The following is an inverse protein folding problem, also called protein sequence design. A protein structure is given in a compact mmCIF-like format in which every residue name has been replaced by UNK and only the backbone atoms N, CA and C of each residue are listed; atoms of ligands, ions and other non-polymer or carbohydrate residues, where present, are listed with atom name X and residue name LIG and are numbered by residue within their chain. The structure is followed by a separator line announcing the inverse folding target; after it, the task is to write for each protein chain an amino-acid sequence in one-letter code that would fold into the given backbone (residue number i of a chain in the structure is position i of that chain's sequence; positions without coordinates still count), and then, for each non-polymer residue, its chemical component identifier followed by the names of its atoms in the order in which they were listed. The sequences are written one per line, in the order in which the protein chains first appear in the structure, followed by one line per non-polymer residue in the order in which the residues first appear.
data_IF_733231311226
#
_entry.id   IF_733231311226
#
_cell.length_a   1.000
_cell.length_b   1.000
_cell.length_c   1.000
_cell.angle_alpha   90.00
_cell.angle_beta   90.00
_cell.angle_gamma   90.00
#
_symmetry.space_group_name_H-M   'P 1'
#
loop_
_entity.id
_entity.type
_entity.pdbx_description
1 polymer ?
#
# COMPACT_ATOMS: atom_id res chain seq x y z
N UNK A 1 -3.98 5.19 16.58
CA UNK A 1 -4.82 4.83 15.87
C UNK A 1 -5.33 3.33 16.10
N UNK A 2 -6.73 3.02 15.75
CA UNK A 2 -7.04 1.88 16.05
C UNK A 2 -8.25 1.32 15.06
N UNK A 3 -7.51 1.67 13.96
CA UNK A 3 -8.63 1.01 12.65
C UNK A 3 -7.75 -0.44 12.42
N UNK A 4 -8.12 -1.54 12.73
CA UNK A 4 -8.14 -2.72 12.29
C UNK A 4 -8.48 -2.84 10.93
N UNK A 5 -7.50 -3.63 9.90
CA UNK A 5 -7.82 -3.24 8.92
C UNK A 5 -8.32 -4.98 8.41
N UNK A 6 -9.53 -5.42 8.34
CA UNK A 6 -10.43 -6.30 8.32
C UNK A 6 -10.90 -7.09 6.79
N UNK A 7 -11.02 -5.77 5.96
CA UNK A 7 -11.90 -6.06 4.65
C UNK A 7 -11.44 -4.96 3.80
N UNK A 8 -12.06 -5.40 2.59
CA UNK A 8 -12.29 -4.69 1.45
C UNK A 8 -13.08 -2.97 1.75
N UNK A 9 -13.68 -3.32 2.56
CA UNK A 9 -14.06 -1.94 2.71
C UNK A 9 -13.60 -0.73 3.43
N UNK A 10 -12.04 -1.08 3.64
CA UNK A 10 -11.17 0.03 4.01
C UNK A 10 -10.34 0.78 3.05
N UNK A 11 -10.65 0.20 1.95
CA UNK A 11 -10.44 0.85 0.80
C UNK A 11 -11.51 1.74 0.05
N UNK A 12 -12.69 2.05 0.87
CA UNK A 12 -13.29 3.05 0.42
C UNK A 12 -13.28 4.36 1.17
N UNK A 13 -12.22 4.21 1.79
CA UNK A 13 -11.67 5.63 2.33
C UNK A 13 -10.47 6.29 1.45
N UNK A 14 -10.03 5.60 0.51
CA UNK A 14 -8.90 5.81 -0.33
C UNK A 14 -9.48 5.84 -1.70
N UNK A 15 -10.53 6.19 -1.94
CA UNK A 15 -11.00 6.21 -3.16
C UNK A 15 -12.31 7.35 -3.23
N UNK A 16 -11.79 8.40 -3.93
CA UNK A 16 -13.01 9.60 -4.56
C UNK A 16 -14.51 8.55 -4.55
N UNK A 17 -15.95 9.11 -3.99
CA UNK A 17 -16.83 8.99 -4.96
C UNK A 17 -16.99 8.74 -6.13
N UNK A 18 -18.11 7.93 -6.76
CA UNK A 18 -18.39 7.90 -7.85
C UNK A 18 -19.00 8.98 -8.47
N UNK A 19 -19.67 10.02 -7.75
CA UNK A 19 -19.95 11.33 -7.92
C UNK A 19 -19.19 11.95 -8.33
N UNK A 20 -18.25 12.75 -7.52
CA UNK A 20 -16.75 13.03 -7.17
C UNK A 20 -15.82 13.19 -8.32
N UNK A 21 -15.50 12.36 -8.62
CA UNK A 21 -14.38 11.70 -9.64
C UNK A 21 -15.03 10.72 -11.09
N UNK A 22 -15.37 11.14 -12.09
CA UNK A 22 -15.21 9.94 -13.31
C UNK A 22 -14.27 8.80 -13.35
N UNK A 23 -14.58 7.87 -13.89
CA UNK A 23 -13.59 6.64 -14.19
C UNK A 23 -12.18 7.08 -14.65
N UNK A 24 -12.97 7.88 -15.81
CA UNK A 24 -11.54 8.36 -16.48
C UNK A 24 -10.47 9.08 -15.71
N UNK A 25 -10.75 9.88 -14.92
CA UNK A 25 -10.28 10.96 -13.93
C UNK A 25 -9.54 10.37 -13.16
N UNK A 26 -10.45 9.10 -12.57
CA UNK A 26 -9.36 8.01 -11.22
C UNK A 26 -8.03 7.82 -11.69
N UNK A 27 -6.91 7.70 -10.60
CA UNK A 27 -5.91 7.50 -10.46
C UNK A 27 -5.69 6.09 -11.01
N UNK A 28 -4.99 5.33 -11.72
CA UNK A 28 -4.70 4.34 -12.48
C UNK A 28 -4.60 3.78 -10.99
N UNK A 29 -4.72 1.96 -10.77
CA UNK A 29 -4.63 1.96 -9.01
C UNK A 29 -4.40 0.29 -9.63
N UNK A 30 -3.47 -0.25 -9.05
CA UNK A 30 -3.27 -1.57 -8.77
C UNK A 30 -3.26 -2.26 -7.47
N UNK A 31 -4.16 -3.12 -7.09
CA UNK A 31 -4.52 -3.53 -5.78
C UNK A 31 -4.58 -5.42 -5.51
N UNK A 32 -3.49 -5.39 -4.69
CA UNK A 32 -2.60 -6.25 -4.60
C UNK A 32 -3.39 -7.18 -3.21
N UNK A 33 -3.90 -8.55 -3.57
CA UNK A 33 -4.54 -8.71 -2.18
C UNK A 33 -4.28 -10.58 -1.81
N UNK A 34 -4.09 -11.01 -0.52
CA UNK A 34 -4.07 -12.23 -0.16
C UNK A 34 -4.68 -13.31 -0.33
N UNK A 35 -5.58 -12.94 -0.30
CA UNK A 35 -6.67 -13.42 -0.85
C UNK A 35 -7.74 -13.40 -1.79
N UNK A 36 -7.84 -15.12 -3.00
CA UNK A 36 -8.56 -15.01 -3.74
C UNK A 36 -10.34 -14.54 -3.41
N UNK A 37 -10.82 -14.81 -2.27
CA UNK A 37 -12.02 -14.10 -2.03
C UNK A 37 -11.80 -12.72 -2.21
N UNK A 38 -10.59 -12.24 -1.18
CA UNK A 38 -10.68 -10.85 -1.50
C UNK A 38 -10.64 -10.03 -2.80
N UNK A 39 -9.80 -10.91 -3.50
CA UNK A 39 -9.53 -10.75 -4.95
C UNK A 39 -11.40 -10.75 -5.75
N UNK A 40 -11.59 -11.62 -5.77
CA UNK A 40 -13.05 -11.59 -5.99
C UNK A 40 -14.06 -10.52 -5.63
N UNK A 41 -13.80 -10.18 -4.25
CA UNK A 41 -14.79 -8.99 -4.06
C UNK A 41 -14.31 -7.94 -4.72
N UNK A 42 -13.40 -7.36 -5.59
CA UNK A 42 -12.85 -6.40 -5.92
C UNK A 42 -13.29 -6.18 -7.37
N UNK A 43 -13.20 -7.80 -7.93
CA UNK A 43 -13.51 -7.79 -9.09
C UNK A 43 -14.57 -8.74 -9.74
N UNK A 44 -15.68 -8.46 -10.44
CA UNK A 44 -16.31 -9.10 -11.34
C UNK A 44 -15.70 -9.51 -12.73
N UNK A 45 -15.58 -11.01 -12.90
CA UNK A 45 -15.04 -11.98 -13.93
C UNK A 45 -14.79 -10.94 -15.49
N UNK A 46 -13.75 -10.79 -15.48
CA UNK A 46 -13.11 -10.88 -17.45
C UNK A 46 -11.76 -11.58 -17.69
N UNK A 47 -11.22 -11.84 -18.49
CA UNK A 47 -10.07 -12.73 -18.84
C UNK A 47 -9.10 -11.92 -18.68
N UNK A 48 -7.55 -12.21 -18.68
CA UNK A 48 -6.91 -11.79 -18.49
C UNK A 48 -6.55 -10.59 -19.35
N UNK A 49 -6.40 -11.06 -20.52
CA UNK A 49 -5.66 -10.10 -21.50
C UNK A 49 -6.75 -9.28 -22.04
N UNK A 50 -8.34 -9.39 -21.91
CA UNK A 50 -9.35 -8.36 -22.03
C UNK A 50 -9.09 -7.16 -20.69
N UNK A 51 -8.80 -7.82 -19.21
CA UNK A 51 -8.34 -6.99 -18.67
C UNK A 51 -7.16 -5.75 -19.06
N UNK A 52 -6.24 -6.24 -19.09
CA UNK A 52 -5.13 -5.36 -19.49
C UNK A 52 -5.22 -4.83 -20.39
N UNK A 53 -6.16 -5.12 -21.20
CA UNK A 53 -6.01 -4.34 -22.79
C UNK A 53 -7.35 -2.86 -22.77
N UNK A 54 -8.06 -3.31 -21.31
CA UNK A 54 -9.26 -2.94 -21.00
C UNK A 54 -9.07 -1.24 -20.17
N UNK A 55 -7.70 -1.67 -19.51
CA UNK A 55 -7.17 -0.95 -18.08
C UNK A 55 -5.98 -0.32 -19.17
N UNK A 56 -5.61 -0.48 -19.99
CA UNK A 56 -4.38 0.04 -20.90
C UNK A 56 -5.25 1.29 -22.00
N UNK A 57 -6.70 0.94 -22.33
CA UNK A 57 -7.17 1.88 -23.10
C UNK A 57 -8.29 2.56 -21.84
N UNK A 58 -8.59 2.26 -20.99
CA UNK A 58 -8.73 3.02 -19.70
C UNK A 58 -10.53 2.67 -19.65
N UNK A 59 -10.85 2.01 -19.71
CA UNK A 59 -12.10 1.23 -19.46
C UNK A 59 -12.88 1.20 -18.38
N UNK A 60 -11.16 1.25 -17.39
CA UNK A 60 -11.48 0.97 -15.78
C UNK A 60 -10.40 1.62 -15.24
N UNK A 61 -10.39 2.07 -14.37
CA UNK A 61 -9.08 2.61 -13.10
C UNK A 61 -8.59 1.98 -12.39
N UNK A 62 -8.71 0.90 -11.78
CA UNK A 62 -8.36 0.08 -10.85
C UNK A 62 -8.51 -1.67 -11.60
N UNK A 63 -7.05 -2.04 -11.19
CA UNK A 63 -7.16 -3.54 -11.44
C UNK A 63 -6.88 -4.40 -10.02
N UNK A 64 -7.82 -5.60 -10.09
CA UNK A 64 -7.35 -6.01 -8.34
C UNK A 64 -6.82 -7.71 -8.65
N UNK A 65 -5.49 -7.94 -8.01
CA UNK A 65 -4.77 -9.32 -8.34
C UNK A 65 -4.60 -10.06 -7.14
N UNK A 66 -4.13 -11.00 -7.35
CA UNK A 66 -3.75 -12.01 -6.28
C UNK A 66 -2.21 -11.56 -6.18
N UNK A 67 -1.60 -11.80 -5.22
CA UNK A 67 0.19 -11.64 -5.14
C UNK A 67 1.03 -12.41 -6.33
N UNK A 68 0.24 -13.57 -7.28
CA UNK A 68 0.86 -14.38 -8.36
C UNK A 68 0.80 -13.72 -9.91
N UNK A 69 -0.24 -11.98 -9.74
CA UNK A 69 -0.53 -11.75 -10.63
C UNK A 69 0.65 -10.20 -10.99
N UNK A 70 1.87 -10.54 -11.45
CA UNK A 70 2.67 -9.58 -11.41
C UNK A 70 3.77 -9.19 -11.99
N UNK A 71 4.36 -10.67 -12.09
CA UNK A 71 5.79 -10.98 -12.99
C UNK A 71 6.27 -11.12 -14.26
N UNK A 72 6.50 -10.03 -14.66
CA UNK A 72 6.83 -10.20 -16.39
C UNK A 72 5.59 -9.23 -17.21
N UNK A 73 4.88 -8.03 -16.14
CA UNK A 73 4.19 -7.36 -17.31
C UNK A 73 3.89 -6.07 -16.48
N UNK A 74 4.29 -5.25 -18.05
CA UNK A 74 4.68 -3.50 -17.84
C UNK A 74 3.57 -2.90 -18.20
N UNK A 75 3.18 -2.15 -16.46
CA UNK A 75 1.73 -1.27 -16.19
C UNK A 75 2.33 -0.03 -16.45
N UNK A 76 2.12 0.52 -17.98
CA UNK A 76 3.14 1.87 -17.80
C UNK A 76 2.17 3.21 -17.26
N UNK A 77 0.97 2.45 -17.32
CA UNK A 77 -0.01 3.39 -16.61
C UNK A 77 -0.12 3.63 -15.23
N UNK A 78 0.16 2.80 -14.65
CA UNK A 78 -0.20 2.47 -12.99
C UNK A 78 0.48 4.01 -12.24
N UNK A 79 0.05 4.10 -12.07
CA UNK A 79 0.45 5.63 -10.87
C UNK A 79 0.23 5.93 -8.89
N UNK A 80 -0.65 4.26 -8.93
CA UNK A 80 -0.86 4.31 -7.88
C UNK A 80 -0.62 2.36 -7.59
N UNK A 81 -0.50 2.10 -6.33
CA UNK A 81 -0.12 0.98 -5.62
C UNK A 81 -0.55 0.50 -4.56
N UNK A 82 -1.68 -0.24 -3.91
CA UNK A 82 -2.15 -0.76 -2.58
C UNK A 82 -1.60 -2.18 -2.53
N UNK A 83 -1.46 -2.48 -1.52
CA UNK A 83 -0.82 -3.94 -0.95
C UNK A 83 -1.88 -4.06 0.20
N UNK A 84 -2.47 -4.79 0.11
CA UNK A 84 -3.20 -5.44 1.26
C UNK A 84 -3.18 -6.80 1.56
N UNK A 85 -2.32 -7.18 3.06
CA UNK A 85 -2.21 -8.10 3.86
C UNK A 85 -0.82 -8.68 3.90
N UNK A 86 -0.48 -9.78 4.32
CA UNK A 86 0.80 -10.42 4.28
C UNK A 86 1.66 -10.52 2.76
N UNK A 87 2.44 -9.80 2.30
CA UNK A 87 3.77 -10.28 1.48
C UNK A 87 5.01 -10.33 1.67
N UNK A 88 5.52 -11.26 1.28
CA UNK A 88 7.25 -11.03 1.30
C UNK A 88 7.38 -10.03 0.73
N UNK A 89 8.57 -9.08 1.82
CA UNK A 89 8.94 -7.74 1.57
C UNK A 89 9.48 -7.75 0.01
N UNK A 90 10.27 -8.71 -0.61
CA UNK A 90 10.80 -8.76 -1.88
C UNK A 90 10.04 -8.37 -2.84
N UNK A 91 8.88 -9.23 -2.88
CA UNK A 91 7.75 -9.31 -3.34
C UNK A 91 7.18 -7.89 -3.55
N UNK A 92 6.78 -7.40 -2.32
CA UNK A 92 6.02 -6.07 -1.89
C UNK A 92 7.06 -5.09 -2.86
N UNK A 93 8.13 -4.69 -2.70
CA UNK A 93 9.21 -4.09 -3.13
C UNK A 93 9.09 -4.51 -4.81
N UNK A 94 9.27 -5.28 -5.65
CA UNK A 94 8.49 -5.23 -6.79
C UNK A 94 7.10 -4.98 -7.01
N UNK A 95 6.34 -5.16 -6.05
CA UNK A 95 4.76 -4.70 -6.74
C UNK A 95 4.95 -3.13 -6.41
N UNK A 96 5.41 -2.62 -5.54
CA UNK A 96 4.73 -0.88 -5.44
C UNK A 96 5.96 -0.36 -6.33
N UNK A 97 7.27 -1.04 -6.83
CA UNK A 97 8.23 -0.60 -7.98
C UNK A 97 7.73 -0.83 -9.46
N UNK A 98 6.27 -0.63 -9.40
CA UNK A 98 5.16 -0.67 -10.45
C UNK A 98 4.90 0.59 -11.06
N UNK A 99 4.19 1.55 -10.04
CA UNK A 99 4.47 2.54 -10.25
C UNK A 99 5.63 3.81 -10.40
N UNK A 100 5.20 4.41 -11.11
CA UNK A 100 6.62 5.48 -11.65
C UNK A 100 7.37 5.24 -12.16
N UNK A 101 7.48 3.81 -13.35
CA UNK A 101 7.90 3.31 -14.47
C UNK A 101 8.26 4.72 -15.77
N UNK A 102 7.28 5.44 -16.00
CA UNK A 102 7.27 6.87 -16.69
C UNK A 102 8.38 8.01 -15.81
N UNK A 103 8.60 7.44 -15.13
CA UNK A 103 9.32 8.98 -14.29
C UNK A 103 8.93 9.95 -13.50
N UNK A 104 6.98 9.35 -13.15
CA UNK A 104 6.67 10.36 -12.82
C UNK A 104 5.83 9.72 -11.63
N UNK A 105 5.76 10.66 -10.19
CA UNK A 105 5.66 10.18 -8.82
C UNK A 105 4.69 8.94 -8.93
N UNK A 106 5.25 7.85 -7.83
CA UNK A 106 4.36 7.07 -7.83
C UNK A 106 4.05 7.31 -6.60
N UNK A 107 2.25 6.47 -5.91
CA UNK A 107 2.04 6.64 -4.37
C UNK A 107 2.07 4.75 -4.36
N UNK A 108 2.76 4.40 -2.97
CA UNK A 108 2.60 3.02 -2.42
C UNK A 108 2.00 3.31 -1.20
N UNK A 109 0.54 2.45 -1.15
CA UNK A 109 0.29 2.01 -0.14
C UNK A 109 0.15 0.64 0.75
N UNK A 110 0.87 0.27 1.75
CA UNK A 110 0.72 -0.59 2.01
C UNK A 110 -0.14 -0.69 3.84
N UNK A 111 -1.13 -1.91 3.17
CA UNK A 111 -1.59 -2.22 4.47
C UNK A 111 -1.45 -2.75 5.30
N UNK A 112 -1.19 -2.75 6.29
CA UNK A 112 -0.20 -3.80 7.18
C UNK A 112 -1.47 -3.44 8.45
N UNK A 113 -1.19 -4.88 9.36
CA UNK A 113 -1.71 -4.78 10.66
C UNK A 113 -1.28 -4.52 11.73
N UNK A 114 -1.37 -3.40 12.60
CA UNK A 114 -1.14 -2.91 13.78
C UNK A 114 -0.36 -3.86 14.62
N UNK A 115 -1.33 -4.99 14.83
CA UNK A 115 -0.40 -5.88 15.86
C UNK A 115 -1.35 -7.08 15.07
N UNK A 116 -0.26 -8.27 15.02
CA UNK A 116 -0.91 -9.90 14.80
C UNK A 116 -1.24 -10.69 15.71
N UNK A 117 -1.98 -11.47 15.94
CA UNK A 117 -1.71 -12.48 16.62
C UNK A 117 -0.74 -13.85 16.35
N UNK A 118 -0.03 -14.27 17.26
CA UNK A 118 1.41 -15.03 16.62
C UNK A 118 2.33 -14.27 16.10
N UNK A 119 2.26 -12.94 15.55
CA UNK A 119 3.32 -12.29 14.99
C UNK A 119 4.46 -11.73 15.77
N UNK A 120 5.38 -10.99 15.31
CA UNK A 120 6.50 -10.44 16.16
C UNK A 120 5.87 -8.61 15.94
N UNK A 121 5.49 -8.20 17.06
CA UNK A 121 4.53 -7.11 17.05
C UNK A 121 6.24 -6.23 18.11
N UNK A 122 7.01 -6.06 17.84
CA UNK A 122 8.07 -5.07 19.00
C UNK A 122 9.20 -5.48 17.93
N UNK A 123 9.89 -4.41 18.35
CA UNK A 123 11.34 -4.51 17.85
C UNK A 123 12.49 -5.49 18.43
N UNK A 124 12.26 -5.23 20.08
CA UNK A 124 12.61 -6.16 20.46
C UNK A 124 12.72 -7.99 20.46
N UNK A 125 11.46 -7.81 19.89
CA UNK A 125 11.05 -9.28 19.34
C UNK A 125 11.53 -9.91 18.11
N UNK A 126 11.45 -8.87 17.20
CA UNK A 126 12.31 -8.73 16.03
C UNK A 126 13.78 -9.46 16.60
N UNK A 127 14.46 -8.29 17.11
CA UNK A 127 16.00 -8.36 16.88
C UNK A 127 16.62 -10.16 17.54
N UNK A 128 15.32 -10.73 18.87
CA UNK A 128 15.45 -11.92 19.16
C UNK A 128 15.19 -13.31 18.21
N UNK A 129 15.10 -12.34 16.62
CA UNK A 129 14.04 -13.53 15.72
C UNK A 129 15.40 -13.68 14.57
N UNK A 130 15.02 -15.06 13.81
CA UNK A 130 15.58 -15.16 13.10
C UNK A 130 15.59 -14.37 11.25
N UNK A 131 16.47 -13.14 11.75
CA UNK A 131 15.69 -12.10 11.04
C UNK A 131 15.62 -12.40 8.94
N UNK A 132 16.42 -13.30 8.79
CA UNK A 132 16.52 -13.80 6.97
C UNK A 132 14.67 -14.94 7.18
N UNK A 133 14.48 -15.06 8.42
CA UNK A 133 13.03 -16.22 8.13
C UNK A 133 12.17 -14.83 7.40
N UNK A 134 11.25 -15.85 6.29
CA UNK A 134 10.19 -14.74 5.54
C UNK A 134 9.42 -14.54 6.95
N UNK A 135 8.78 -14.68 7.75
CA UNK A 135 7.59 -14.21 8.57
C UNK A 135 8.61 -13.16 9.19
N UNK A 136 9.79 -13.29 9.77
CA UNK A 136 9.99 -12.36 10.52
C UNK A 136 10.49 -10.95 9.60
N UNK A 137 11.00 -11.16 8.18
CA UNK A 137 11.09 -10.22 7.46
C UNK A 137 9.70 -9.29 7.40
N UNK A 138 8.75 -10.02 6.66
CA UNK A 138 7.11 -9.23 7.16
C UNK A 138 6.92 -8.65 8.30
N UNK A 139 7.26 -9.23 9.56
CA UNK A 139 6.92 -8.30 10.61
C UNK A 139 7.60 -7.17 10.96
N UNK A 140 8.97 -7.45 10.71
CA UNK A 140 10.01 -6.26 10.75
C UNK A 140 9.42 -5.41 9.66
N UNK A 141 8.63 -5.40 8.29
CA UNK A 141 8.17 -4.50 7.56
C UNK A 141 7.23 -3.72 8.14
N UNK A 142 6.53 -4.25 8.77
CA UNK A 142 5.05 -3.81 9.51
C UNK A 142 5.51 -2.97 10.30
N UNK A 143 6.54 -3.06 11.08
CA UNK A 143 6.90 -2.51 12.28
C UNK A 143 7.85 -1.33 12.43
N UNK A 144 8.87 -1.52 10.92
CA UNK A 144 10.27 -0.75 11.09
C UNK A 144 10.12 0.60 11.44
N UNK A 145 10.90 1.35 12.13
CA UNK A 145 11.04 2.68 12.58
C UNK A 145 11.61 3.87 11.23
N UNK A 146 12.77 3.02 10.72
CA UNK A 146 13.62 3.40 9.74
C UNK A 146 13.28 3.24 8.68
N UNK A 147 13.51 4.72 7.46
CA UNK A 147 13.11 4.80 5.95
C UNK A 147 12.81 3.41 5.42
N UNK A 148 11.36 3.51 4.56
CA UNK A 148 11.01 2.31 4.22
C UNK A 148 11.90 2.23 3.22
N UNK A 149 12.16 2.64 1.84
CA UNK A 149 12.99 2.91 1.17
C UNK A 149 14.39 2.25 1.14
N UNK A 150 14.89 2.64 1.85
CA UNK A 150 16.01 2.02 2.51
C UNK A 150 16.09 0.67 3.11
N UNK A 151 15.11 0.51 3.86
CA UNK A 151 14.66 -0.94 4.26
C UNK A 151 14.46 -2.07 3.17
N UNK A 152 13.44 -1.34 2.41
CA UNK A 152 13.18 -2.58 1.05
C UNK A 152 15.04 -2.46 0.35
N UNK A 153 15.51 -2.03 0.03
CA UNK A 153 16.61 -2.16 -0.47
C UNK A 153 17.71 -2.69 0.22
N UNK A 154 17.77 -2.90 1.64
CA UNK A 154 18.66 -3.81 2.55
C UNK A 154 18.07 -5.23 2.12
N UNK A 155 16.53 -5.24 2.09
CA UNK A 155 16.00 -6.79 2.20
C UNK A 155 16.66 -7.10 0.55
N UNK A 156 16.24 -6.61 -0.16
CA UNK A 156 16.69 -7.15 -1.70
C UNK A 156 17.99 -7.62 -1.72
N UNK A 157 18.78 -6.94 -1.18
CA UNK A 157 20.38 -7.02 -1.26
C UNK A 157 21.07 -8.05 0.02
N UNK A 158 20.10 -8.11 1.24
CA UNK A 158 20.72 -8.92 2.10
C UNK A 158 19.88 -9.56 3.22
N UNK A 159 18.62 -9.45 2.25
CA UNK A 159 17.53 -10.71 3.29
C UNK A 159 16.99 -10.16 4.50
N UNK A 160 17.30 -8.90 4.77
CA UNK A 160 16.30 -8.67 6.00
C UNK A 160 15.87 -7.14 6.20
N UNK A 161 15.15 -7.43 7.17
CA UNK A 161 14.59 -5.76 7.34
C UNK A 161 15.16 -5.16 8.64
N UNK A 162 16.16 -3.95 8.08
CA UNK A 162 16.63 -2.88 9.35
C UNK A 162 15.20 -2.71 10.16
N UNK A 163 16.26 -2.41 11.47
CA UNK A 163 14.96 -2.04 12.67
C UNK A 163 15.46 -0.64 13.33
N UNK A 164 16.80 -0.52 12.75
CA UNK A 164 17.79 0.71 13.57
C UNK A 164 18.40 1.53 12.46
N UNK A 165 18.35 2.75 13.00
CA UNK A 165 19.57 3.46 11.85
C UNK A 165 21.37 2.94 12.05
N UNK A 166 21.32 2.67 12.89
CA UNK A 166 22.83 2.28 13.69
C UNK A 166 23.27 1.18 12.93
N UNK A 167 22.32 0.83 12.22
CA UNK A 167 22.62 -0.91 11.23
C UNK A 167 23.96 -0.26 10.11
N UNK A 168 25.08 -1.23 9.89
CA UNK A 168 25.90 -0.64 9.20
C UNK A 168 25.25 -0.89 7.58
N UNK A 169 24.40 -1.33 7.34
CA UNK A 169 24.30 -1.48 5.71
C UNK A 169 23.46 -0.53 5.55
N UNK A 170 22.30 -0.16 6.67
CA UNK A 170 21.66 1.31 6.59
C UNK A 170 22.16 2.23 6.26
N UNK A 171 22.93 2.74 7.51
CA UNK A 171 24.23 3.72 7.10
C UNK A 171 25.01 3.48 5.64
N UNK A 172 25.18 2.59 5.19
CA UNK A 172 26.21 2.55 3.98
C UNK A 172 25.19 3.07 2.22
N UNK A 173 23.56 2.20 2.52
CA UNK A 173 22.70 2.63 1.43
C UNK A 173 22.39 4.02 1.67
N UNK A 174 22.24 4.35 3.52
CA UNK A 174 21.97 6.08 3.30
C UNK A 174 22.72 6.71 2.38
N UNK A 175 24.39 6.58 2.61
CA UNK A 175 25.07 7.68 2.43
C UNK A 175 25.47 7.17 0.53
N UNK A 176 24.99 6.02 0.14
CA UNK A 176 24.99 5.60 -1.06
C UNK A 176 23.59 6.53 -1.94
N UNK A 177 22.51 7.09 -1.21
CA UNK A 177 21.41 7.56 -1.68
C UNK A 177 21.73 9.13 -2.02
N UNK A 178 22.32 9.67 -0.75
CA UNK A 178 23.00 10.92 -0.64
C UNK A 178 24.55 11.32 -1.53
N UNK A 179 25.22 10.22 -2.07
CA UNK A 179 26.44 10.51 -2.82
C UNK A 179 25.47 10.48 -4.42
N UNK A 180 24.36 9.27 -4.62
CA UNK A 180 23.58 9.68 -5.71
C UNK A 180 22.86 10.26 -6.11
N UNK A 181 22.34 11.47 -4.91
CA UNK A 181 21.85 12.59 -4.79
C UNK A 181 20.61 12.02 -5.12
N UNK A 182 20.29 11.51 -4.78
CA UNK A 182 18.50 10.89 -4.11
C UNK A 182 17.73 11.83 -3.86
N UNK A 183 16.82 12.66 -4.73
CA UNK A 183 15.21 13.03 -3.65
C UNK A 183 15.28 12.58 -2.04
N UNK A 184 14.98 12.90 -0.99
CA UNK A 184 14.54 13.37 0.12
C UNK A 184 13.71 12.45 0.14
N UNK A 185 13.00 11.01 1.21
CA UNK A 185 12.62 9.93 0.55
C UNK A 185 11.31 10.16 1.73
N UNK A 186 9.92 10.60 1.23
CA UNK A 186 8.71 11.15 1.71
C UNK A 186 8.20 9.60 1.72
N UNK A 187 8.55 8.64 2.46
CA UNK A 187 7.88 7.95 3.21
C UNK A 187 7.38 8.26 4.64
N UNK A 188 6.39 7.45 5.03
CA UNK A 188 5.63 8.09 6.34
C UNK A 188 6.70 7.55 7.38
N UNK A 189 7.61 6.96 7.52
CA UNK A 189 8.40 6.94 8.54
C UNK A 189 9.66 8.16 8.11
N UNK A 190 9.86 8.46 7.12
CA UNK A 190 10.64 10.03 6.76
C UNK A 190 9.86 11.22 6.59
N UNK A 191 8.62 11.29 6.15
CA UNK A 191 7.47 12.66 6.85
C UNK A 191 6.61 12.28 7.14
N UNK A 192 6.23 11.54 8.65
CA UNK A 192 5.14 11.38 9.10
C UNK A 192 3.63 12.54 9.19
N UNK A 193 3.97 13.69 9.27
CA UNK A 193 3.50 15.04 9.06
C UNK A 193 2.23 14.94 7.50
N UNK A 194 3.08 15.15 6.36
CA UNK A 194 3.01 14.76 5.21
C UNK A 194 1.96 13.65 4.98
N UNK A 195 2.63 12.37 5.57
CA UNK A 195 1.67 11.04 4.99
C UNK A 195 0.80 11.13 6.00
N UNK A 196 0.31 11.59 7.16
CA UNK A 196 -0.88 11.48 7.72
C UNK A 196 -1.84 13.03 6.85
N UNK A 197 -1.53 14.33 6.16
CA UNK A 197 -2.27 14.83 5.80
C UNK A 197 -2.78 14.06 4.06
N UNK A 198 -1.45 13.55 3.36
CA UNK A 198 -2.05 12.79 2.17
C UNK A 198 -3.18 11.84 2.20
N UNK A 199 -2.77 11.21 3.29
CA UNK A 199 -4.29 9.86 4.19
C UNK A 199 -5.30 10.78 4.28
N UNK A 200 -5.39 11.76 4.72
CA UNK A 200 -7.00 12.69 5.38
C UNK A 200 -6.96 12.94 3.69
N UNK A 201 -6.37 13.26 2.53
CA UNK A 201 -7.12 13.97 1.37
C UNK A 201 -7.08 12.56 0.38
N UNK A 202 -6.97 11.15 0.73
CA UNK A 202 -7.01 10.41 -0.23
C UNK A 202 -8.56 10.32 -0.81
N UNK A 203 -9.29 10.70 -0.39
CA UNK A 203 -10.74 10.61 -0.98
C UNK A 203 -10.60 11.89 -2.35
N UNK A 204 -9.59 12.33 -2.27
CA UNK A 204 -9.77 14.38 -3.02
C UNK A 204 -8.68 13.78 -4.36
N UNK A 205 -7.56 12.34 -4.49
CA UNK A 205 -7.04 12.23 -5.45
C UNK A 205 -7.77 11.38 -6.47
N UNK A 206 -7.47 12.36 -7.80
CA UNK A 206 -7.36 12.08 -8.84
C UNK A 206 -6.28 12.74 -10.20
N UNK A 207 -6.40 12.13 -11.47
CA UNK A 207 -5.14 12.34 -12.58
C UNK A 207 -5.08 13.71 -12.24
N UNK A 208 -5.98 14.10 -12.08
CA UNK A 208 -5.49 15.98 -12.68
C UNK A 208 -4.95 16.94 -11.10
N UNK A 209 -5.07 16.00 -10.29
CA UNK A 209 -4.38 16.60 -8.63
C UNK A 209 -3.25 15.30 -8.24
N UNK A 210 -2.96 14.34 -9.19
CA UNK A 210 -2.66 13.32 -8.41
C UNK A 210 -0.61 13.87 -8.08
N UNK A 211 0.00 15.03 -9.29
CA UNK A 211 1.31 15.36 -8.87
C UNK A 211 1.16 16.18 -7.93
N UNK A 212 0.50 17.40 -7.66
CA UNK A 212 0.52 18.53 -6.89
C UNK A 212 0.09 17.62 -5.83
N UNK A 213 -0.74 17.04 -5.24
CA UNK A 213 -0.66 16.49 -3.75
C UNK A 213 0.16 15.21 -3.10
N UNK A 214 0.91 15.08 -4.19
CA UNK A 214 1.83 13.80 -3.93
C UNK A 214 3.38 14.88 -3.47
N UNK A 215 3.08 16.08 -3.92
CA UNK A 215 4.50 17.01 -3.69
C UNK A 215 4.31 17.91 -2.50
N UNK A 216 3.08 18.44 -2.45
CA UNK A 216 2.79 19.21 -0.91
C UNK A 216 1.15 18.65 -0.91
N UNK A 217 0.78 17.67 -0.09
CA UNK A 217 -0.13 17.74 0.24
C UNK A 217 -1.24 18.75 1.10
N UNK A 218 -0.45 19.45 2.06
CA UNK A 218 -0.93 20.61 2.91
C UNK A 218 -1.35 22.00 1.80
N UNK A 219 -1.10 22.11 0.78
CA UNK A 219 -1.22 23.10 0.02
C UNK A 219 -2.09 23.47 -0.88
N UNK A 220 -2.66 21.80 -1.22
CA UNK A 220 -3.77 21.51 -2.04
C UNK A 220 -5.59 22.36 -0.71
N UNK A 221 -6.01 23.45 -1.94
CA UNK A 221 -7.25 24.07 -1.87
C UNK A 221 -8.24 23.27 -1.38
N UNK A 222 -9.05 23.65 -0.32
CA UNK A 222 -10.26 23.09 -0.24
C UNK A 222 -10.08 22.49 1.40
N UNK A 223 -11.27 22.47 2.01
CA UNK A 223 -11.37 21.59 2.87
C UNK A 223 -10.40 19.98 3.14
N UNK A 224 -10.36 19.58 4.15
CA UNK A 224 -10.10 18.36 4.28
C UNK A 224 -11.60 17.45 4.11
N UNK A 225 -12.03 16.18 3.64
CA UNK A 225 -12.87 15.55 3.57
C UNK A 225 -13.61 15.02 4.60
N UNK A 226 -14.94 15.37 5.17
CA UNK A 226 -15.19 15.38 6.80
C UNK A 226 -15.13 13.43 6.45
N UNK A 227 -14.47 12.71 8.09
CA UNK A 227 -14.37 11.56 8.51
C UNK A 227 -15.77 10.98 8.47
N UNK A 228 -16.29 10.09 7.48
CA UNK A 228 -17.55 9.45 7.97
C UNK A 228 -17.75 8.21 8.82
N UNK A 229 -18.50 8.75 10.03
CA UNK A 229 -18.53 8.05 10.96
C UNK A 229 -18.39 6.07 10.61
N UNK A 230 -17.39 5.32 10.92
CA UNK A 230 -18.10 3.84 10.65
C UNK A 230 -19.25 3.67 11.82
N UNK A 231 -20.44 3.49 10.76
CA UNK A 231 -21.57 2.53 11.02
C UNK A 231 -21.48 1.37 11.63
N UNK A 232 -20.97 1.45 12.86
CA UNK A 232 -21.56 -0.10 13.76
C UNK A 232 -22.20 -0.39 13.16
N UNK A 233 -22.47 -1.49 11.86
CA UNK A 233 -23.12 -2.70 11.91
C UNK A 233 -23.00 -3.50 12.49
N UNK A 234 -24.33 -4.05 13.79
CA UNK A 234 -24.09 -4.64 14.87
C UNK A 234 -24.41 -6.28 13.55
N UNK A 235 -23.42 -7.20 13.78
CA UNK A 235 -23.90 -8.46 13.48
C UNK A 235 -25.37 -9.32 13.66
N UNK A 236 -26.23 -9.09 13.24
CA UNK A 236 -27.25 -9.91 13.17
C UNK A 236 -27.10 -11.20 13.32
N UNK A 237 -27.61 -11.73 14.52
CA UNK A 237 -27.37 -12.94 15.12
C UNK A 237 -28.30 -13.78 13.98
N UNK A 238 -28.45 -14.28 12.63
CA UNK A 238 -29.19 -15.15 12.16
C UNK A 238 -30.01 -16.01 13.31
N UNK A 239 -31.67 -16.36 13.77
CA UNK A 239 -31.91 -17.31 14.37
C UNK A 239 -31.21 -18.49 14.11
N UNK A 240 -31.10 -19.19 15.25
CA UNK A 240 -30.73 -20.65 14.92
C UNK A 240 -32.26 -21.13 14.36
N UNK A 241 -32.55 -21.88 13.34
CA UNK A 241 -34.06 -22.84 13.46
C UNK A 241 -33.43 -24.30 14.33
N UNK A 242 -34.35 -24.39 15.18
CA UNK A 242 -34.56 -25.62 15.94
C UNK A 242 -35.28 -26.30 15.54
N UNK A 243 -34.33 -27.58 14.96
CA UNK A 243 -35.16 -28.65 13.87
C UNK A 243 -36.48 -29.24 15.00
N UNK A 244 -37.68 -29.21 14.65
CA UNK A 244 -38.35 -30.28 15.38
C UNK A 244 -38.55 -31.51 14.99
#
# INVERSE_FOLDING_TARGET
MDCSLKSAKDLLQMFPGKAEVGTKDMVPTLIYSGTRNATLQVMKVMDKLDTISGYERGDFSSVSCTMALGMGQNWKRVRRVITMGRGDPSCISQMIGRCGRDGKPGLAILFVEKKRKSGLNTPEAVKKANKQANDTRMDALAITPVCIRIALSIDNLHGYIPMDQDDVNYIHEESRERTAKFDPCKCSNCDPEEAQMLKARMQQISNQNFDPILENPKEIPGPLPAQKEKKKHSRGTKPKERDL
#
